data_IF_806660854964
#
_entry.id   IF_806660854964
#
_cell.length_a   1.000
_cell.length_b   1.000
_cell.length_c   1.000
_cell.angle_alpha   90.00
_cell.angle_beta   90.00
_cell.angle_gamma   90.00
#
_symmetry.space_group_name_H-M   'P 1'
#
loop_
_entity.id
_entity.type
_entity.pdbx_description
1 polymer ?
#
# COMPACT_ATOMS: atom_id res chain seq x y z
N UNK A 1 -19.92 5.63 4.34
CA UNK A 1 -20.96 4.62 4.04
C UNK A 1 -21.05 4.59 2.31
N UNK A 2 -21.07 3.69 1.67
CA UNK A 2 -20.89 4.05 -0.33
C UNK A 2 -22.13 3.61 -0.64
N UNK A 3 -22.55 2.47 -0.56
CA UNK A 3 -23.05 1.81 -1.12
C UNK A 3 -24.79 0.87 0.24
N UNK A 4 -25.38 0.74 0.03
CA UNK A 4 -26.58 -0.29 0.98
C UNK A 4 -26.88 -1.20 -0.19
N UNK A 5 -26.63 -2.15 0.28
CA UNK A 5 -27.73 -3.54 -0.10
C UNK A 5 -28.61 -3.60 0.49
N UNK A 6 -29.50 -4.20 0.25
CA UNK A 6 -30.96 -4.61 1.40
C UNK A 6 -30.73 -5.79 1.97
N UNK A 7 -30.96 -5.18 3.23
CA UNK A 7 -30.46 -5.93 4.54
C UNK A 7 -31.72 -6.91 4.69
N UNK A 8 -32.86 -6.90 4.22
CA UNK A 8 -33.68 -7.46 4.87
C UNK A 8 -33.78 -9.25 5.29
N UNK A 9 -33.69 -9.61 4.15
CA UNK A 9 -33.17 -10.84 3.97
C UNK A 9 -32.02 -11.26 5.49
N UNK A 10 -31.01 -10.51 5.20
CA UNK A 10 -30.16 -10.71 6.49
C UNK A 10 -30.33 -10.35 7.84
N UNK A 11 -31.43 -9.73 8.04
CA UNK A 11 -31.76 -9.30 9.42
C UNK A 11 -32.57 -10.39 9.62
N UNK A 12 -34.12 -10.92 8.62
CA UNK A 12 -34.21 -12.49 9.03
C UNK A 12 -33.62 -13.87 9.36
N UNK A 13 -32.09 -13.87 8.91
CA UNK A 13 -31.23 -14.89 8.98
C UNK A 13 -30.77 -14.29 10.31
N UNK A 14 -30.45 -12.98 10.87
CA UNK A 14 -29.65 -12.97 11.93
C UNK A 14 -30.93 -13.41 13.48
N UNK A 15 -32.14 -12.91 13.09
CA UNK A 15 -33.25 -13.16 13.89
C UNK A 15 -33.72 -14.71 14.00
N UNK A 16 -33.79 -15.16 12.92
CA UNK A 16 -33.61 -17.00 12.94
C UNK A 16 -32.60 -17.32 14.15
N UNK A 17 -31.11 -17.00 14.08
CA UNK A 17 -29.84 -17.45 14.52
C UNK A 17 -30.31 -17.03 16.00
N UNK A 18 -30.72 -15.76 16.33
CA UNK A 18 -30.51 -15.47 17.78
C UNK A 18 -31.98 -15.83 18.62
N UNK A 19 -32.95 -16.50 17.81
CA UNK A 19 -34.08 -17.65 18.25
C UNK A 19 -33.49 -18.75 18.52
N UNK A 20 -32.86 -19.58 17.79
CA UNK A 20 -31.91 -20.88 18.03
C UNK A 20 -31.18 -20.93 18.74
N UNK A 21 -30.15 -19.59 18.90
CA UNK A 21 -29.46 -19.74 20.47
C UNK A 21 -30.14 -19.36 22.14
N UNK A 22 -31.53 -18.72 21.59
CA UNK A 22 -32.51 -18.73 23.19
C UNK A 22 -32.58 -19.85 23.21
N UNK A 23 -33.36 -20.72 22.41
CA UNK A 23 -33.61 -22.16 22.73
C UNK A 23 -32.73 -22.96 23.33
N UNK A 24 -31.26 -22.77 22.53
CA UNK A 24 -30.17 -23.82 22.98
C UNK A 24 -29.55 -23.20 24.47
N UNK A 25 -29.94 -21.91 24.68
CA UNK A 25 -29.90 -21.18 26.06
C UNK A 25 -30.97 -22.52 27.09
N UNK A 26 -32.24 -21.63 27.10
CA UNK A 26 -32.98 -22.76 27.97
C UNK A 26 -32.91 -23.83 28.43
N UNK A 27 -32.16 -24.58 26.79
CA UNK A 27 -31.96 -26.26 26.83
C UNK A 27 -31.10 -26.58 28.24
N UNK A 28 -29.69 -25.14 27.82
CA UNK A 28 -28.74 -25.54 28.92
C UNK A 28 -28.87 -24.87 30.32
N UNK A 29 -29.71 -23.88 30.63
CA UNK A 29 -30.57 -24.02 31.61
C UNK A 29 -31.52 -24.46 32.49
N UNK A 30 -31.77 -25.88 31.92
CA UNK A 30 -32.59 -26.94 31.81
C UNK A 30 -31.81 -28.04 32.53
N UNK A 31 -30.97 -28.43 31.59
CA UNK A 31 -30.00 -30.06 31.81
C UNK A 31 -28.99 -29.19 33.32
N UNK A 32 -28.49 -27.93 33.21
CA UNK A 32 -27.67 -27.77 34.17
C UNK A 32 -28.71 -27.81 35.64
N UNK A 33 -29.77 -27.16 35.75
CA UNK A 33 -30.83 -27.56 37.09
C UNK A 33 -30.60 -28.67 37.39
N UNK A 34 -31.13 -29.55 36.41
CA UNK A 34 -31.02 -30.91 36.62
C UNK A 34 -29.34 -31.59 37.24
N UNK A 35 -28.82 -31.29 36.59
CA UNK A 35 -27.59 -31.63 37.06
C UNK A 35 -26.71 -30.95 38.38
N UNK A 36 -27.04 -29.99 38.93
CA UNK A 36 -27.11 -29.60 39.86
C UNK A 36 -28.05 -30.09 40.93
N UNK A 37 -29.10 -30.90 40.67
CA UNK A 37 -30.00 -30.82 41.70
C UNK A 37 -29.41 -32.97 42.12
N UNK A 38 -29.06 -33.48 40.48
CA UNK A 38 -28.23 -35.05 41.19
C UNK A 38 -27.24 -34.59 41.79
N UNK A 39 -26.62 -33.65 41.62
CA UNK A 39 -25.10 -33.82 42.70
C UNK A 39 -25.78 -33.46 43.91
N UNK A 40 -26.89 -33.17 44.17
CA UNK A 40 -27.18 -33.17 45.97
C UNK A 40 -28.03 -34.58 46.25
N UNK A 41 -28.46 -35.46 45.22
CA UNK A 41 -29.02 -36.38 45.21
C UNK A 41 -28.19 -37.65 46.03
N UNK A 42 -27.02 -37.61 44.52
CA UNK A 42 -25.35 -38.65 44.86
C UNK A 42 -24.90 -38.32 45.65
N UNK A 43 -25.19 -37.57 46.63
CA UNK A 43 -24.27 -37.03 48.02
C UNK A 43 -24.83 -37.65 49.27
N UNK A 44 -26.46 -37.60 48.84
CA UNK A 44 -27.15 -38.25 49.65
C UNK A 44 -27.62 -39.86 49.20
N UNK A 45 -26.71 -40.52 48.34
CA UNK A 45 -26.99 -41.79 48.12
C UNK A 45 -28.35 -42.56 47.53
N UNK A 46 -29.04 -41.50 46.79
CA UNK A 46 -30.38 -41.09 46.27
C UNK A 46 -30.61 -41.42 45.29
N UNK A 47 -29.56 -41.57 44.19
CA UNK A 47 -29.35 -41.88 43.05
C UNK A 47 -28.40 -41.97 42.60
N UNK A 48 -28.34 -42.87 41.44
CA UNK A 48 -26.54 -43.89 40.96
C UNK A 48 -25.60 -42.82 40.38
N UNK A 49 -24.47 -42.72 40.77
CA UNK A 49 -23.30 -42.15 40.48
C UNK A 49 -23.34 -41.58 39.01
N UNK A 50 -23.68 -42.91 37.68
CA UNK A 50 -24.15 -42.84 36.18
C UNK A 50 -25.61 -41.87 35.88
N UNK A 51 -26.29 -41.66 36.51
CA UNK A 51 -27.14 -40.87 36.30
C UNK A 51 -27.01 -39.69 36.20
N UNK A 52 -25.92 -38.85 37.74
CA UNK A 52 -25.35 -38.04 38.01
C UNK A 52 -24.24 -37.80 36.56
N UNK A 53 -23.53 -38.62 36.44
CA UNK A 53 -22.76 -38.51 35.25
C UNK A 53 -22.84 -37.84 34.02
N UNK A 54 -24.07 -38.94 33.34
CA UNK A 54 -24.79 -38.92 32.46
C UNK A 54 -25.95 -37.38 31.96
N UNK A 55 -26.18 -36.54 33.45
CA UNK A 55 -26.75 -35.20 33.49
C UNK A 55 -25.51 -34.09 33.33
N UNK A 56 -24.94 -34.59 34.11
CA UNK A 56 -23.28 -33.59 33.62
C UNK A 56 -22.93 -33.66 31.99
N UNK A 57 -23.09 -34.47 31.18
CA UNK A 57 -22.59 -34.84 30.49
C UNK A 57 -23.80 -33.96 29.02
N UNK A 58 -24.67 -34.04 29.65
CA UNK A 58 -25.82 -33.59 28.76
C UNK A 58 -26.02 -31.91 29.18
N UNK A 59 -25.27 -31.71 30.22
CA UNK A 59 -25.40 -29.82 30.34
C UNK A 59 -24.23 -29.62 29.47
N UNK A 60 -23.16 -30.20 29.68
CA UNK A 60 -21.82 -30.10 28.38
C UNK A 60 -22.47 -30.11 27.22
N UNK A 61 -23.34 -30.61 26.84
CA UNK A 61 -23.83 -30.96 25.60
C UNK A 61 -24.36 -29.73 25.09
N UNK A 62 -25.41 -29.46 25.85
CA UNK A 62 -26.32 -28.12 25.74
C UNK A 62 -25.14 -27.32 25.96
N UNK A 63 -24.04 -27.03 26.61
CA UNK A 63 -23.21 -25.87 26.84
C UNK A 63 -22.89 -25.95 25.02
N UNK A 64 -22.24 -27.00 24.66
CA UNK A 64 -21.80 -26.48 23.44
C UNK A 64 -22.72 -26.14 22.00
N UNK A 65 -23.43 -26.63 22.41
CA UNK A 65 -25.26 -25.90 21.61
C UNK A 65 -25.39 -24.46 21.92
N UNK A 66 -24.69 -24.29 22.87
CA UNK A 66 -24.90 -22.59 22.71
C UNK A 66 -23.74 -22.04 22.14
N UNK A 67 -22.60 -21.93 22.47
CA UNK A 67 -21.35 -22.08 22.13
C UNK A 67 -21.65 -21.70 20.44
N UNK A 68 -22.41 -23.08 19.81
CA UNK A 68 -22.04 -23.21 18.37
C UNK A 68 -23.86 -21.98 18.19
N UNK A 69 -24.74 -21.72 18.51
CA UNK A 69 -25.91 -20.63 18.75
C UNK A 69 -25.43 -19.59 18.25
N UNK A 70 -24.46 -19.02 19.09
CA UNK A 70 -23.39 -17.89 19.52
C UNK A 70 -22.53 -17.53 17.70
N UNK A 71 -21.76 -18.21 17.64
CA UNK A 71 -21.52 -18.72 16.60
C UNK A 71 -22.19 -18.38 15.30
N UNK A 72 -23.31 -18.87 14.89
CA UNK A 72 -24.18 -18.25 14.11
C UNK A 72 -24.84 -17.22 14.14
N UNK A 73 -24.93 -16.56 15.26
CA UNK A 73 -25.85 -15.64 15.35
C UNK A 73 -24.55 -14.33 15.16
N UNK A 74 -22.83 -14.82 15.25
CA UNK A 74 -22.12 -13.79 14.64
C UNK A 74 -21.68 -14.25 13.53
N UNK A 75 -21.70 -15.10 13.23
CA UNK A 75 -21.81 -15.07 11.31
C UNK A 75 -22.75 -14.62 10.73
N UNK A 76 -24.19 -14.61 11.39
CA UNK A 76 -25.58 -13.69 10.81
C UNK A 76 -25.00 -12.61 11.00
N UNK A 77 -24.53 -11.95 11.95
CA UNK A 77 -24.37 -10.55 12.38
C UNK A 77 -23.15 -9.94 11.28
N UNK A 78 -22.33 -10.33 10.70
CA UNK A 78 -20.96 -9.67 9.83
C UNK A 78 -21.82 -10.21 8.34
N UNK A 79 -22.33 -11.39 7.84
CA UNK A 79 -23.20 -11.35 6.97
C UNK A 79 -24.33 -9.48 6.67
N UNK A 80 -25.03 -9.27 7.73
CA UNK A 80 -25.80 -7.72 8.00
C UNK A 80 -24.67 -6.89 7.72
N UNK A 81 -23.67 -7.02 8.41
CA UNK A 81 -22.29 -5.70 8.39
C UNK A 81 -22.22 -5.90 6.55
N UNK A 82 -22.04 -6.41 6.69
CA UNK A 82 -21.46 -6.32 4.71
C UNK A 82 -22.41 -5.86 3.47
N UNK A 83 -24.13 -5.72 4.14
CA UNK A 83 -25.08 -4.85 3.99
C UNK A 83 -25.16 -3.60 3.23
N UNK A 84 -23.91 -3.07 4.50
CA UNK A 84 -23.48 -1.82 4.39
C UNK A 84 -22.22 -1.62 4.26
N UNK A 85 -22.04 -1.30 2.84
CA UNK A 85 -20.26 -1.00 1.79
C UNK A 85 -20.04 0.09 2.17
N UNK A 86 -18.59 0.04 3.21
CA UNK A 86 -18.17 1.38 3.68
C UNK A 86 -16.45 1.63 2.27
N UNK A 87 -16.27 2.58 2.72
CA UNK A 87 -14.91 2.78 2.18
C UNK A 87 -13.51 2.15 3.21
N UNK A 88 -13.03 1.76 2.12
CA UNK A 88 -12.02 0.63 2.79
C UNK A 88 -10.84 1.98 3.41
N UNK A 89 -10.67 3.11 2.74
CA UNK A 89 -9.23 4.08 2.53
C UNK A 89 -10.44 5.28 2.71
N UNK A 90 -9.63 5.68 3.19
CA UNK A 90 -10.10 7.49 3.06
C UNK A 90 -9.43 8.38 1.51
N UNK A 91 -10.14 8.96 0.68
CA UNK A 91 -9.68 8.88 -0.82
C UNK A 91 -11.06 9.74 -1.62
N UNK A 92 -10.48 9.80 -2.72
CA UNK A 92 -12.30 10.02 -3.25
C UNK A 92 -12.59 9.42 -4.46
N UNK A 93 -13.91 9.03 -4.46
CA UNK A 93 -14.66 7.62 -5.16
C UNK A 93 -14.87 8.55 -6.44
N UNK A 94 -14.76 7.52 -7.20
CA UNK A 94 -14.75 7.82 -8.91
C UNK A 94 -16.27 7.55 -9.21
N UNK A 95 -16.82 7.32 -10.37
CA UNK A 95 -18.12 7.22 -10.77
C UNK A 95 -18.41 6.06 -10.69
N UNK A 96 -20.04 5.56 -9.94
CA UNK A 96 -20.25 4.88 -9.88
C UNK A 96 -20.71 3.82 -11.04
N UNK A 97 -20.01 2.61 -11.27
CA UNK A 97 -20.65 1.93 -11.99
C UNK A 97 -21.85 1.33 -11.78
N UNK A 98 -22.56 1.04 -11.11
CA UNK A 98 -23.50 0.54 -10.61
C UNK A 98 -25.16 1.41 -10.11
N UNK A 99 -26.04 1.57 -11.08
CA UNK A 99 -27.46 2.03 -10.71
C UNK A 99 -28.01 1.91 -9.65
N UNK A 100 -28.89 2.15 -8.65
CA UNK A 100 -29.83 2.18 -7.70
C UNK A 100 -30.96 1.21 -8.08
N UNK A 101 -31.29 -0.26 -7.21
CA UNK A 101 -31.65 -1.25 -8.04
C UNK A 101 -30.60 -2.07 -8.81
N UNK A 102 -29.93 -2.26 -8.96
CA UNK A 102 -29.14 -3.08 -9.72
C UNK A 102 -28.50 -4.07 -8.39
N UNK A 103 -28.74 -5.35 -9.30
CA UNK A 103 -28.15 -6.96 -8.47
C UNK A 103 -26.70 -7.37 -8.67
N UNK A 104 -26.11 -6.79 -7.55
CA UNK A 104 -24.92 -7.29 -7.04
C UNK A 104 -24.77 -8.72 -6.91
N UNK A 105 -23.76 -9.68 -6.74
CA UNK A 105 -23.91 -11.05 -6.38
C UNK A 105 -22.11 -11.03 -5.62
N UNK A 106 -21.97 -11.79 -4.44
CA UNK A 106 -20.64 -11.93 -3.99
C UNK A 106 -19.71 -12.86 -4.56
N UNK A 107 -20.37 -13.60 -5.43
CA UNK A 107 -19.99 -14.71 -6.44
C UNK A 107 -18.95 -13.80 -7.40
N UNK A 108 -19.49 -12.84 -7.75
CA UNK A 108 -19.20 -12.26 -9.03
C UNK A 108 -18.43 -10.89 -8.99
N UNK A 109 -16.99 -10.39 -8.80
CA UNK A 109 -16.48 -9.71 -8.64
C UNK A 109 -16.61 -8.29 -9.26
N UNK A 110 -18.21 -7.52 -9.20
CA UNK A 110 -18.84 -6.44 -9.74
C UNK A 110 -18.10 -5.23 -9.15
N UNK A 111 -17.65 -4.46 -10.21
CA UNK A 111 -16.90 -3.14 -9.90
C UNK A 111 -18.38 -2.04 -9.78
N UNK A 112 -18.47 -1.88 -8.39
CA UNK A 112 -19.46 -0.98 -8.01
C UNK A 112 -18.62 0.45 -8.02
N UNK A 113 -17.37 0.75 -7.21
CA UNK A 113 -16.76 2.08 -8.20
C UNK A 113 -15.72 2.23 -7.68
N UNK A 114 -14.49 2.69 -8.10
CA UNK A 114 -13.20 3.25 -7.97
C UNK A 114 -12.89 4.07 -7.03
N UNK A 115 -11.79 3.90 -5.91
CA UNK A 115 -11.76 4.78 -4.77
C UNK A 115 -9.86 4.74 -4.82
N UNK A 116 -9.86 6.08 -4.99
CA UNK A 116 -8.19 6.60 -5.45
C UNK A 116 -8.37 7.20 -3.95
N UNK A 117 -6.83 6.89 -3.21
CA UNK A 117 -6.13 7.93 -2.21
C UNK A 117 -5.35 8.51 -3.00
N UNK A 118 -5.97 10.00 -2.80
CA UNK A 118 -5.41 11.56 -3.17
C UNK A 118 -3.75 11.71 -2.64
N UNK A 119 -3.62 11.37 -1.43
CA UNK A 119 -2.69 11.95 -0.55
C UNK A 119 -2.54 11.01 0.67
N UNK A 120 -1.34 10.36 0.58
CA UNK A 120 -0.31 10.58 -0.69
C UNK A 120 -0.05 9.89 -1.93
N UNK A 121 0.24 10.57 -2.65
CA UNK A 121 0.63 10.56 -4.22
C UNK A 121 1.79 9.13 -4.64
N UNK A 122 1.55 8.17 -5.28
CA UNK A 122 2.93 7.62 -5.80
C UNK A 122 2.94 7.73 -7.49
N UNK A 123 3.77 7.80 -7.50
CA UNK A 123 4.34 8.73 -8.39
C UNK A 123 5.48 7.48 -8.97
N UNK A 124 5.50 6.42 -10.50
CA UNK A 124 6.30 5.97 -10.67
C UNK A 124 7.26 6.27 -12.20
N UNK A 125 8.78 6.36 -11.56
CA UNK A 125 8.98 7.14 -13.07
C UNK A 125 10.33 5.61 -13.38
N UNK A 126 10.36 5.59 -14.68
CA UNK A 126 11.20 5.12 -15.11
C UNK A 126 12.71 5.46 -16.00
N UNK A 127 14.05 4.61 -15.26
CA UNK A 127 14.79 5.52 -15.37
C UNK A 127 15.45 4.37 -16.53
N UNK A 128 16.36 4.34 -17.30
CA UNK A 128 17.12 3.18 -18.17
C UNK A 128 18.38 2.50 -16.75
N UNK A 129 18.39 0.80 -16.64
CA UNK A 129 19.01 0.64 -16.48
C UNK A 129 20.52 0.76 -16.03
N UNK A 130 21.07 1.33 -17.40
CA UNK A 130 22.62 1.63 -17.86
C UNK A 130 22.47 3.01 -16.78
N UNK A 131 21.67 3.98 -16.56
CA UNK A 131 22.08 5.28 -15.85
C UNK A 131 22.24 4.83 -14.83
N UNK A 132 21.27 3.89 -13.92
CA UNK A 132 21.03 3.57 -12.49
C UNK A 132 22.37 2.53 -12.19
N UNK A 133 23.40 1.79 -13.28
CA UNK A 133 24.29 0.98 -13.11
C UNK A 133 25.44 2.13 -12.71
N UNK A 134 25.80 3.46 -13.88
CA UNK A 134 26.95 4.38 -13.71
C UNK A 134 26.07 5.55 -12.60
N UNK A 135 25.53 5.50 -11.64
CA UNK A 135 25.05 6.23 -10.61
C UNK A 135 25.41 5.21 -9.38
N UNK A 136 25.31 4.30 -9.13
CA UNK A 136 25.79 3.17 -8.50
C UNK A 136 27.35 3.17 -8.64
N UNK A 137 27.92 3.47 -10.04
CA UNK A 137 29.43 3.26 -10.06
C UNK A 137 30.06 4.40 -9.11
N UNK A 138 29.40 5.29 -9.78
CA UNK A 138 29.81 7.31 -9.42
C UNK A 138 29.64 7.49 -7.63
N UNK A 139 28.50 6.75 -7.44
CA UNK A 139 28.71 6.89 -5.57
C UNK A 139 29.96 5.86 -4.92
N UNK A 140 29.78 4.65 -5.94
CA UNK A 140 30.82 3.58 -5.09
C UNK A 140 32.00 4.25 -5.11
N UNK A 141 32.53 4.94 -6.32
CA UNK A 141 33.85 5.69 -6.12
C UNK A 141 34.08 6.85 -5.83
N UNK A 142 33.00 7.87 -5.01
CA UNK A 142 33.24 8.65 -3.93
C UNK A 142 33.26 9.73 -4.48
N UNK A 143 33.09 9.66 -6.55
CA UNK A 143 32.48 10.83 -7.62
C UNK A 143 30.90 11.82 -6.77
N UNK A 144 30.21 11.14 -6.65
CA UNK A 144 28.74 11.50 -6.05
C UNK A 144 28.98 11.73 -4.06
N UNK A 145 28.70 12.77 -3.91
CA UNK A 145 28.65 12.44 -2.42
C UNK A 145 26.92 13.08 -2.62
N UNK A 146 26.46 11.37 -1.83
CA UNK A 146 24.90 11.34 -1.36
C UNK A 146 24.54 12.31 0.07
N UNK A 147 23.51 13.17 -0.05
CA UNK A 147 22.79 14.14 0.19
C UNK A 147 22.84 13.06 1.96
N UNK A 148 22.71 11.62 2.40
CA UNK A 148 22.65 10.91 2.98
C UNK A 148 21.75 9.57 3.02
N UNK A 149 22.02 8.69 3.83
CA UNK A 149 21.48 6.86 3.61
C UNK A 149 20.04 6.78 2.90
N UNK A 150 19.12 7.99 3.28
CA UNK A 150 17.29 8.31 2.80
C UNK A 150 17.06 8.69 1.77
N UNK A 151 18.00 10.39 1.00
CA UNK A 151 16.99 10.93 0.77
C UNK A 151 17.71 11.65 -0.59
N UNK A 152 17.20 10.73 -1.49
CA UNK A 152 17.21 11.45 -2.98
C UNK A 152 15.45 12.05 -2.85
N UNK A 153 15.92 13.77 -2.62
CA UNK A 153 15.02 14.23 -3.11
C UNK A 153 14.35 14.14 -4.20
N UNK A 154 12.92 14.58 -4.76
CA UNK A 154 12.49 13.95 -6.24
C UNK A 154 11.53 15.49 -6.43
N UNK A 155 11.74 16.26 -7.43
CA UNK A 155 11.14 17.17 -7.26
C UNK A 155 10.30 16.85 -8.96
N UNK A 156 8.81 17.41 -9.11
CA UNK A 156 8.24 16.63 -10.17
C UNK A 156 8.31 18.40 -10.81
N UNK A 157 8.29 18.07 -12.11
CA UNK A 157 8.07 19.13 -13.27
C UNK A 157 6.68 18.85 -14.02
N UNK A 158 5.27 19.17 -13.60
CA UNK A 158 4.18 19.18 -14.00
C UNK A 158 4.37 19.57 -15.86
N UNK A 159 3.06 19.00 -16.44
CA UNK A 159 2.46 19.04 -17.76
C UNK A 159 2.95 20.93 -18.35
N UNK A 160 2.26 21.42 -17.00
CA UNK A 160 2.32 23.32 -17.48
C UNK A 160 4.06 23.56 -17.70
N UNK A 161 5.07 22.76 -17.17
CA UNK A 161 6.49 23.32 -17.35
C UNK A 161 6.23 23.88 -15.79
N UNK A 162 5.89 23.72 -15.00
CA UNK A 162 5.82 23.85 -13.29
C UNK A 162 6.48 23.41 -12.55
N UNK A 163 7.28 23.61 -11.58
CA UNK A 163 7.88 22.43 -10.65
C UNK A 163 6.83 22.68 -9.26
N UNK A 164 6.36 21.22 -9.43
CA UNK A 164 5.46 21.49 -7.95
C UNK A 164 6.28 21.66 -6.60
N UNK A 165 5.47 22.19 -6.15
CA UNK A 165 5.87 23.00 -4.56
C UNK A 165 6.22 21.90 -3.77
N UNK A 166 5.83 20.98 -3.56
CA UNK A 166 6.23 20.11 -3.02
C UNK A 166 7.37 18.76 -3.31
N UNK A 167 8.34 18.39 -2.34
CA UNK A 167 9.49 17.57 -2.72
C UNK A 167 8.83 16.09 -1.94
N UNK A 168 9.20 15.09 -3.24
CA UNK A 168 8.91 13.57 -2.71
C UNK A 168 10.24 13.39 -2.43
N UNK A 169 9.97 11.49 -1.67
CA UNK A 169 10.76 11.04 -1.39
C UNK A 169 10.70 9.73 -2.16
N UNK A 170 11.91 9.13 -2.32
CA UNK A 170 12.44 8.30 -3.10
C UNK A 170 12.14 6.71 -1.66
N UNK A 171 11.14 5.79 -2.63
CA UNK A 171 10.49 4.45 -1.69
C UNK A 171 11.02 3.73 -1.74
N UNK A 172 10.98 3.17 -3.41
CA UNK A 172 11.58 1.84 -4.19
C UNK A 172 12.27 1.91 -5.22
N UNK A 173 13.07 1.07 -5.61
CA UNK A 173 13.78 0.80 -6.33
C UNK A 173 13.33 -0.70 -7.14
N UNK A 174 12.61 -0.84 -8.15
CA UNK A 174 12.34 -2.20 -8.40
C UNK A 174 13.90 -3.24 -8.79
N UNK A 175 13.73 -4.07 -8.35
CA UNK A 175 14.93 -4.82 -8.77
C UNK A 175 14.79 -5.63 -10.19
N UNK A 176 13.80 -5.22 -10.74
CA UNK A 176 13.84 -6.00 -12.15
C UNK A 176 13.92 -5.06 -13.03
N UNK A 177 14.48 -5.66 -13.75
CA UNK A 177 14.64 -4.61 -15.24
C UNK A 177 13.51 -5.36 -16.36
N UNK A 178 12.67 -4.23 -16.82
CA UNK A 178 12.10 -3.95 -18.25
C UNK A 178 12.63 -5.33 -19.14
N UNK A 179 12.79 -6.46 -19.26
CA UNK A 179 13.34 -6.63 -21.01
C UNK A 179 12.98 -6.06 -21.98
N UNK A 180 11.44 -5.71 -22.39
CA UNK A 180 11.53 -5.15 -23.31
C UNK A 180 12.32 -3.43 -23.53
N UNK A 181 12.29 -2.45 -22.59
CA UNK A 181 12.39 -1.43 -22.61
C UNK A 181 13.96 -1.15 -22.28
N UNK A 182 14.37 -2.04 -21.68
CA UNK A 182 15.89 -2.06 -20.75
C UNK A 182 15.75 -0.99 -19.51
N UNK A 183 14.48 -1.17 -18.92
CA UNK A 183 14.49 0.40 -17.81
C UNK A 183 13.98 -0.33 -16.42
N UNK A 184 14.10 0.06 -15.51
CA UNK A 184 13.63 0.00 -13.95
C UNK A 184 12.93 0.81 -13.64
N UNK A 185 11.93 1.02 -12.95
CA UNK A 185 11.01 1.77 -12.14
C UNK A 185 11.26 2.04 -10.88
N UNK A 186 11.65 3.38 -10.73
CA UNK A 186 11.92 4.15 -9.70
C UNK A 186 9.99 4.31 -8.59
N UNK A 187 9.53 4.11 -7.88
CA UNK A 187 8.58 4.16 -6.86
C UNK A 187 9.06 5.81 -6.01
N UNK A 188 8.35 6.83 -6.02
CA UNK A 188 8.69 8.07 -5.23
C UNK A 188 7.03 8.85 -4.64
N UNK A 189 7.42 8.87 -3.47
CA UNK A 189 5.87 9.28 -2.60
C UNK A 189 5.92 10.87 -2.41
N UNK A 190 4.73 11.35 -3.12
CA UNK A 190 4.65 13.20 -2.95
C UNK A 190 3.47 13.09 -2.07
N UNK A 191 3.74 14.35 -1.27
CA UNK A 191 2.81 14.77 -0.16
C UNK A 191 1.98 15.52 -1.53
N UNK A 192 0.14 15.34 -1.34
CA UNK A 192 -0.61 16.10 -2.43
C UNK A 192 -1.49 16.44 -1.68
N UNK A 193 -1.72 17.52 -0.27
CA UNK A 193 -2.44 18.11 0.13
C UNK A 193 -3.80 18.58 -0.37
N UNK A 194 -3.25 19.28 -1.89
CA UNK A 194 -4.19 20.17 -1.82
C UNK A 194 -5.03 19.46 -3.47
N UNK A 195 -4.51 18.12 -3.62
CA UNK A 195 -5.13 17.52 -4.66
C UNK A 195 -5.15 17.83 -5.77
N UNK A 196 -3.74 18.62 -6.33
CA UNK A 196 -3.22 18.87 -8.00
C UNK A 196 -2.55 17.81 -8.23
N UNK A 197 -2.00 17.22 -8.08
CA UNK A 197 -1.12 15.69 -8.44
C UNK A 197 -2.80 14.56 -8.58
N UNK A 198 -2.98 14.46 -9.66
CA UNK A 198 -4.46 13.18 -10.20
C UNK A 198 -3.68 11.85 -10.66
N UNK A 199 -4.18 10.77 -10.73
CA UNK A 199 -3.74 9.83 -10.95
C UNK A 199 -4.03 9.46 -12.49
N UNK A 200 -2.64 9.59 -13.12
CA UNK A 200 -2.86 9.35 -14.30
C UNK A 200 -2.47 10.37 -15.28
N UNK A 201 -2.03 11.30 -14.52
CA UNK A 201 -1.13 12.67 -15.23
C UNK A 201 0.24 12.25 -14.79
N UNK A 202 0.76 12.53 -15.98
CA UNK A 202 1.96 13.10 -16.70
C UNK A 202 2.90 13.60 -16.32
N UNK A 203 4.06 13.64 -15.56
CA UNK A 203 5.10 14.31 -14.91
C UNK A 203 6.26 13.70 -14.94
N UNK A 204 7.20 14.72 -14.78
CA UNK A 204 8.55 14.48 -15.28
C UNK A 204 9.20 14.64 -13.72
N UNK A 205 10.26 14.11 -13.43
CA UNK A 205 10.52 13.85 -12.19
C UNK A 205 12.31 14.48 -12.53
N UNK A 206 12.85 15.38 -11.16
CA UNK A 206 14.23 15.87 -11.28
C UNK A 206 14.46 15.33 -10.06
N UNK A 207 15.52 14.02 -9.98
CA UNK A 207 16.33 13.56 -8.88
C UNK A 207 17.41 14.34 -8.43
N UNK A 208 17.75 14.60 -7.67
CA UNK A 208 19.72 14.91 -6.95
C UNK A 208 20.12 13.88 -6.77
N UNK A 209 20.41 13.82 -7.50
CA UNK A 209 21.80 12.87 -7.43
C UNK A 209 22.95 13.01 -6.37
N UNK A 210 23.33 14.00 -6.31
CA UNK A 210 24.79 14.59 -5.90
C UNK A 210 25.09 15.87 -6.28
N UNK A 211 26.51 16.45 -5.78
CA UNK A 211 27.05 16.78 -6.25
C UNK A 211 28.64 16.63 -6.62
N UNK A 212 28.93 16.90 -7.46
CA UNK A 212 30.60 16.41 -7.66
C UNK A 212 31.53 17.83 -7.41
N UNK A 213 32.13 17.95 -6.42
CA UNK A 213 32.32 19.20 -5.43
C UNK A 213 34.03 19.44 -6.63
N UNK A 214 34.53 18.83 -7.40
CA UNK A 214 35.61 18.85 -8.07
C UNK A 214 35.71 18.79 -9.35
N UNK A 215 34.47 19.48 -10.05
CA UNK A 215 34.26 19.60 -11.37
C UNK A 215 34.43 21.35 -11.83
N UNK A 216 34.68 21.49 -12.51
CA UNK A 216 34.43 23.02 -13.17
C UNK A 216 33.90 22.79 -14.54
N UNK A 217 32.92 24.04 -14.45
CA UNK A 217 32.49 24.61 -15.41
C UNK A 217 33.17 25.21 -17.04
N UNK A 218 33.69 24.88 -17.83
CA UNK A 218 34.16 25.43 -18.54
C UNK A 218 33.16 25.72 -19.62
N UNK A 219 33.41 27.26 -20.35
CA UNK A 219 32.39 27.32 -21.49
C UNK A 219 32.67 26.43 -22.93
N UNK A 220 31.80 26.07 -23.83
CA UNK A 220 32.14 24.92 -24.61
C UNK A 220 32.56 26.13 -25.43
N UNK A 221 32.78 27.30 -25.86
CA UNK A 221 33.39 27.81 -26.92
C UNK A 221 35.20 27.44 -26.57
N UNK A 222 35.71 27.30 -25.36
CA UNK A 222 36.91 27.12 -24.97
C UNK A 222 37.63 25.84 -25.03
N UNK A 223 36.59 24.48 -25.34
CA UNK A 223 36.85 22.76 -25.44
C UNK A 223 36.66 22.70 -27.12
N UNK A 224 38.40 22.54 -27.21
CA UNK A 224 38.05 22.00 -28.74
C UNK A 224 38.88 20.72 -28.90
N UNK A 225 39.13 20.22 -30.08
CA UNK A 225 39.08 18.15 -29.87
C UNK A 225 40.31 18.37 -30.80
N UNK A 226 41.16 17.41 -30.32
CA UNK A 226 42.46 16.95 -30.85
C UNK A 226 42.01 15.94 -32.05
N UNK A 227 42.97 15.66 -33.13
CA UNK A 227 42.99 14.85 -33.81
C UNK A 227 42.61 13.28 -33.90
N UNK A 228 42.87 13.36 -32.21
CA UNK A 228 42.29 11.65 -31.85
C UNK A 228 41.09 11.72 -31.11
N UNK A 229 39.93 13.09 -31.14
CA UNK A 229 39.15 13.15 -30.42
C UNK A 229 38.82 13.36 -29.26
N UNK A 230 39.88 13.76 -28.80
CA UNK A 230 40.21 13.90 -26.84
C UNK A 230 40.00 15.39 -26.70
N UNK A 231 39.29 15.53 -25.80
CA UNK A 231 38.53 16.84 -25.53
C UNK A 231 40.02 17.75 -24.61
N UNK A 232 40.17 19.37 -25.56
CA UNK A 232 41.50 20.04 -24.64
C UNK A 232 40.91 21.51 -24.62
N UNK A 233 41.97 22.20 -23.62
CA UNK A 233 41.39 23.41 -23.44
C UNK A 233 42.93 24.36 -23.30
N UNK A 234 42.64 25.33 -23.88
CA UNK A 234 44.42 25.94 -23.54
C UNK A 234 43.94 26.59 -22.34
N UNK A 235 44.59 26.61 -21.21
CA UNK A 235 45.01 26.90 -19.68
C UNK A 235 46.06 27.82 -19.56
N UNK A 236 45.63 28.98 -19.16
CA UNK A 236 46.86 29.64 -18.92
C UNK A 236 47.74 29.26 -17.07
N UNK A 237 48.78 28.94 -17.51
CA UNK A 237 49.46 28.37 -16.32
C UNK A 237 50.30 29.59 -15.57
N UNK A 238 50.63 29.60 -14.38
CA UNK A 238 51.25 30.69 -13.64
C UNK A 238 52.40 31.34 -13.56
N UNK A 239 53.09 30.80 -14.85
CA UNK A 239 54.02 31.75 -15.57
C UNK A 239 53.74 32.41 -16.57
N UNK A 240 52.51 32.51 -16.93
CA UNK A 240 51.49 33.60 -17.77
C UNK A 240 51.87 32.75 -19.49
N UNK A 241 52.19 31.25 -19.30
CA UNK A 241 51.86 30.72 -20.41
C UNK A 241 51.28 30.18 -20.86
N UNK A 242 50.62 29.75 -22.27
CA UNK A 242 49.65 29.04 -22.47
C UNK A 242 49.93 27.75 -23.23
N UNK A 243 49.08 26.99 -22.36
CA UNK A 243 49.66 25.09 -22.32
C UNK A 243 48.07 24.76 -22.76
N UNK A 244 47.84 23.75 -23.61
CA UNK A 244 46.82 22.58 -23.96
C UNK A 244 46.86 22.00 -23.06
N UNK A 245 45.85 21.49 -22.57
CA UNK A 245 45.65 20.54 -21.42
C UNK A 245 43.97 19.69 -21.87
N UNK A 246 44.59 18.34 -21.81
CA UNK A 246 43.25 17.95 -22.08
C UNK A 246 42.43 16.78 -21.01
N UNK A 247 41.44 17.30 -21.34
CA UNK A 247 40.20 17.33 -20.63
C UNK A 247 39.50 15.83 -20.20
N UNK A 248 39.21 15.96 -19.16
CA UNK A 248 37.85 14.42 -19.19
C UNK A 248 36.51 15.24 -18.74
N UNK A 249 35.89 15.48 -20.35
CA UNK A 249 34.12 15.66 -20.02
C UNK A 249 33.51 14.98 -19.53
N UNK A 250 32.29 15.11 -18.57
CA UNK A 250 31.40 14.26 -17.68
C UNK A 250 30.38 14.83 -18.61
N UNK A 251 30.05 15.44 -19.27
CA UNK A 251 28.40 16.10 -19.98
C UNK A 251 28.54 17.67 -20.40
N UNK A 252 27.54 18.29 -20.70
CA UNK A 252 27.04 19.68 -21.34
C UNK A 252 26.19 20.18 -20.28
N UNK A 253 25.91 21.12 -19.87
CA UNK A 253 25.30 21.73 -18.63
C UNK A 253 24.43 22.77 -19.41
N UNK A 254 23.11 22.81 -19.61
CA UNK A 254 22.54 24.03 -20.26
C UNK A 254 22.86 23.93 -21.58
N UNK A 255 21.75 24.57 -21.91
CA UNK A 255 21.40 25.15 -23.36
C UNK A 255 20.96 26.97 -23.17
#
# INVERSE_FOLDING_TARGET
>A
RLYKIDPAPYIAALNSAKATLARAQANLASTNAQAARFKVLVAANAVSKQDYDNAVASAGQAAADVASGKAAVDTAQINLGYTDVLSPITGRIGISQVTPGAYVQASQATLMATLQQLDPMYVDLTQSSLDGLKLRQDIQSGRIKTSGPNAAKVKLVLEDGKTYPLEGKLQFTDVTVDQTTGSVTIRALFPNPNHVLLPGMFVRARIDEGSNDNAFLVPQIGVQHDPKGQATALVVGQDNKIAPRVLQTSGTYGQ
#
